data_IF_627948746574
#
_entry.id   IF_627948746574
#
_cell.length_a   1.000
_cell.length_b   1.000
_cell.length_c   1.000
_cell.angle_alpha   90.00
_cell.angle_beta   90.00
_cell.angle_gamma   90.00
#
_symmetry.space_group_name_H-M   'P 1'
#
loop_
_entity.id
_entity.type
_entity.pdbx_description
1 polymer ?
#
# COMPACT_ATOMS: atom_id res chain seq x y z
N UNK A 1 -3.87 -10.86 -16.71
CA UNK A 1 -4.80 -9.42 -15.86
C UNK A 1 -5.64 -9.47 -16.99
N UNK A 2 -7.08 -9.45 -17.28
CA UNK A 2 -7.59 -9.13 -18.08
C UNK A 2 -8.26 -7.63 -17.42
N UNK A 3 -8.24 -7.34 -16.02
CA UNK A 3 -8.97 -6.51 -15.54
C UNK A 3 -10.06 -6.12 -15.24
N UNK A 4 -10.78 -7.71 -15.33
CA UNK A 4 -12.18 -7.86 -14.57
C UNK A 4 -11.74 -7.37 -13.14
N UNK A 5 -11.32 -8.07 -11.93
CA UNK A 5 -10.70 -8.17 -10.89
C UNK A 5 -10.31 -6.91 -10.20
N UNK A 6 -11.36 -5.58 -10.21
CA UNK A 6 -10.99 -4.02 -9.33
C UNK A 6 -11.24 -4.35 -8.26
N UNK A 7 -10.17 -4.25 -7.50
CA UNK A 7 -10.86 -3.89 -6.25
C UNK A 7 -10.36 -2.42 -5.28
N UNK A 8 -11.29 -1.62 -4.99
CA UNK A 8 -11.04 -0.30 -4.37
C UNK A 8 -9.90 -0.33 -3.08
N UNK A 9 -8.52 0.18 -3.42
CA UNK A 9 -7.45 -0.54 -2.17
C UNK A 9 -7.46 0.91 -1.44
N UNK A 10 -8.22 1.87 -1.81
CA UNK A 10 -8.32 3.33 -0.94
C UNK A 10 -9.60 4.21 -1.71
N UNK A 11 -9.76 4.72 -0.81
CA UNK A 11 -10.63 6.32 -1.23
C UNK A 11 -10.20 7.32 0.36
N UNK A 12 -9.32 7.92 0.03
CA UNK A 12 -8.77 8.72 1.18
C UNK A 12 -8.83 10.27 0.56
N UNK A 13 -9.85 10.94 1.55
CA UNK A 13 -9.83 12.34 1.17
C UNK A 13 -8.39 13.39 1.44
N UNK A 14 -7.68 12.46 2.73
CA UNK A 14 -6.76 12.78 3.65
C UNK A 14 -5.32 12.19 3.21
N UNK A 15 -5.80 11.04 2.90
CA UNK A 15 -4.59 10.00 3.03
C UNK A 15 -4.26 9.79 1.32
N UNK A 16 -2.72 9.46 1.03
CA UNK A 16 -2.16 8.94 -0.05
C UNK A 16 -1.74 7.75 0.18
N UNK A 17 -1.59 7.02 -1.27
CA UNK A 17 -1.27 5.72 -1.43
C UNK A 17 -0.12 5.74 -2.52
N UNK A 18 1.21 5.67 -2.33
CA UNK A 18 2.27 5.82 -3.47
C UNK A 18 2.91 4.21 -3.54
N UNK A 19 3.61 4.55 -4.66
CA UNK A 19 4.55 3.03 -4.85
C UNK A 19 3.93 1.43 -4.54
N UNK A 20 2.65 1.14 -5.08
CA UNK A 20 1.74 -0.02 -5.09
C UNK A 20 2.50 -0.69 -5.67
N UNK A 21 2.61 -2.59 -5.14
CA UNK A 21 3.74 -3.37 -5.53
C UNK A 21 2.95 -4.98 -5.27
N UNK A 22 2.54 -5.85 -5.71
CA UNK A 22 1.76 -6.92 -5.78
C UNK A 22 2.44 -7.66 -5.25
N UNK A 23 2.50 -8.96 -4.07
CA UNK A 23 3.89 -9.05 -4.13
C UNK A 23 3.46 -10.66 -5.36
N UNK A 24 4.57 -11.63 -5.27
CA UNK A 24 4.19 -12.64 -6.34
C UNK A 24 3.28 -13.46 -6.30
N UNK A 25 2.72 -14.03 -5.33
CA UNK A 25 1.55 -14.83 -5.42
C UNK A 25 0.22 -14.11 -5.53
N UNK A 26 0.34 -12.89 -5.58
CA UNK A 26 -0.83 -12.08 -5.95
C UNK A 26 -1.87 -11.76 -4.41
N UNK A 27 -1.62 -12.54 -3.42
CA UNK A 27 -2.21 -12.16 -1.94
C UNK A 27 -2.13 -10.74 -1.39
N UNK A 28 -0.80 -10.03 -1.68
CA UNK A 28 -0.83 -9.19 -0.20
C UNK A 28 -0.37 -8.00 -1.67
N UNK A 29 -0.83 -6.76 -1.35
CA UNK A 29 -0.12 -5.50 -2.18
C UNK A 29 0.74 -4.79 -1.09
N UNK A 30 1.52 -4.58 -1.37
CA UNK A 30 2.73 -3.74 -0.74
C UNK A 30 2.86 -2.14 -0.76
N UNK A 31 2.36 -1.28 0.33
CA UNK A 31 1.95 0.04 -0.60
C UNK A 31 2.89 0.86 0.53
N UNK A 32 3.33 2.30 0.26
CA UNK A 32 3.54 3.22 1.15
C UNK A 32 2.25 4.43 1.30
N UNK A 33 1.76 4.27 2.56
CA UNK A 33 0.76 5.38 2.81
C UNK A 33 1.50 6.50 3.63
N UNK A 34 0.21 7.67 3.24
CA UNK A 34 0.93 9.12 3.97
C UNK A 34 -0.30 9.81 4.03
N UNK A 35 0.08 10.43 4.93
CA UNK A 35 -0.91 11.75 4.91
C UNK A 35 -0.43 12.98 4.42
N UNK A 36 -1.50 13.33 3.52
CA UNK A 36 -1.43 14.36 2.43
C UNK A 36 -1.51 15.85 2.90
N UNK A 37 -1.90 16.30 4.00
CA UNK A 37 -2.15 17.12 5.17
C UNK A 37 -1.10 17.74 5.61
N UNK A 38 0.03 16.80 5.72
CA UNK A 38 1.29 17.12 6.22
C UNK A 38 2.50 17.53 5.24
N UNK A 39 3.16 19.10 5.23
CA UNK A 39 4.05 19.90 4.30
C UNK A 39 5.48 18.67 3.97
N UNK A 40 5.46 18.00 4.44
CA UNK A 40 6.83 16.49 4.55
C UNK A 40 5.91 15.63 5.15
N UNK A 41 5.52 14.40 4.28
CA UNK A 41 5.13 13.15 4.74
C UNK A 41 5.64 12.20 4.95
N UNK A 42 5.91 11.69 5.87
CA UNK A 42 6.77 10.42 5.80
C UNK A 42 5.71 9.11 5.63
N UNK A 43 6.18 8.53 4.98
CA UNK A 43 5.26 6.99 4.24
C UNK A 43 5.39 5.78 5.40
N UNK A 44 3.90 5.13 5.59
CA UNK A 44 4.32 4.22 6.16
C UNK A 44 4.01 3.07 5.53
N UNK A 45 4.75 2.25 5.25
CA UNK A 45 5.00 0.88 4.50
C UNK A 45 3.49 0.20 5.17
N UNK A 46 2.86 -0.30 4.14
CA UNK A 46 1.50 -1.72 4.61
C UNK A 46 1.82 -2.56 3.70
N UNK A 47 1.38 -3.48 4.22
CA UNK A 47 1.09 -4.67 3.70
C UNK A 47 -0.99 -4.63 3.37
N UNK A 48 -1.23 -4.95 2.66
CA UNK A 48 -2.75 -4.70 2.35
C UNK A 48 -3.20 -6.20 1.34
N UNK A 49 -4.20 -7.02 2.28
CA UNK A 49 -5.02 -7.90 1.44
C UNK A 49 -6.61 -7.48 1.58
N UNK A 50 -6.82 -7.24 -0.28
CA UNK A 50 -8.05 -6.78 -1.41
C UNK A 50 -9.16 -7.43 -0.54
N UNK A 51 -8.74 -8.73 -0.10
CA UNK A 51 -9.80 -9.88 -0.51
C UNK A 51 -10.73 -9.64 0.99
N UNK A 52 -9.76 -9.21 2.05
CA UNK A 52 -10.07 -9.07 3.71
C UNK A 52 -10.71 -7.71 3.93
N UNK A 53 -9.53 -6.81 3.22
CA UNK A 53 -9.84 -5.40 3.39
C UNK A 53 -8.68 -5.20 4.92
N UNK A 54 -7.85 -6.16 5.09
CA UNK A 54 -6.90 -6.56 6.23
C UNK A 54 -5.29 -5.50 6.00
N UNK A 55 -5.29 -4.49 6.58
CA UNK A 55 -4.27 -3.17 6.69
C UNK A 55 -3.44 -3.49 7.77
N UNK A 56 -1.86 -3.95 7.23
CA UNK A 56 -1.07 -4.37 8.27
C UNK A 56 -0.01 -3.53 8.31
N UNK A 57 0.29 -2.39 8.83
CA UNK A 57 1.65 -1.47 9.24
C UNK A 57 2.84 -1.85 9.64
N UNK A 58 4.10 -2.09 8.80
CA UNK A 58 5.10 -2.08 8.73
C UNK A 58 5.75 -1.14 9.50
N UNK A 59 5.56 -0.99 11.17
CA UNK A 59 6.24 0.14 11.86
C UNK A 59 7.31 -0.37 11.83
N UNK A 60 8.41 0.31 12.36
CA UNK A 60 9.79 0.86 12.26
C UNK A 60 10.65 0.38 11.39
N UNK A 61 9.68 0.40 9.86
CA UNK A 61 10.60 0.88 8.20
C UNK A 61 10.39 2.18 7.66
N UNK A 62 11.46 2.86 7.50
CA UNK A 62 11.39 3.87 7.38
C UNK A 62 11.77 3.71 5.66
N UNK A 63 10.78 5.08 4.76
CA UNK A 63 10.93 5.17 3.21
C UNK A 63 9.99 4.67 2.59
N UNK A 64 10.37 4.63 1.49
CA UNK A 64 9.24 4.04 0.17
C UNK A 64 9.98 2.38 0.02
N UNK A 65 8.89 2.15 -0.04
CA UNK A 65 8.95 0.59 -1.20
C UNK A 65 8.74 0.39 -2.08
N UNK A 66 9.96 -0.28 -2.62
CA UNK A 66 10.50 -0.66 -4.13
C UNK A 66 9.91 -1.87 -4.70
N UNK A 67 9.40 -2.83 -3.78
CA UNK A 67 9.52 -4.42 -4.55
C UNK A 67 9.58 -4.90 -3.19
N UNK A 68 9.67 -6.60 -3.77
CA UNK A 68 9.48 -7.72 -3.04
C UNK A 68 11.07 -8.46 -3.62
N UNK A 69 11.55 -8.96 -2.24
CA UNK A 69 12.70 -9.65 -2.70
C UNK A 69 12.45 -11.28 -2.93
N UNK A 70 13.15 -12.14 -3.74
CA UNK A 70 12.68 -13.60 -3.64
C UNK A 70 12.80 -14.65 -1.97
#
# INVERSE_FOLDING_TARGET
MDGSDRHLIAQLDQWGIGSPVWSPGGKWLLASIFNNNLPNPTPIPALIDPKTCEVIALAGIDGYVHGWAP
#
